data_IF_990209123192
#
_entry.id   IF_990209123192
#
_cell.length_a   1.000
_cell.length_b   1.000
_cell.length_c   1.000
_cell.angle_alpha   90.00
_cell.angle_beta   90.00
_cell.angle_gamma   90.00
#
_symmetry.space_group_name_H-M   'P 1'
#
loop_
_entity.id
_entity.type
_entity.pdbx_description
1 polymer ?
#
# COMPACT_ATOMS: atom_id res chain seq x y z
N UNK A 1 -1.20 -13.66 -4.56
CA UNK A 1 -1.41 -12.46 -5.08
C UNK A 1 -0.20 -11.32 -4.40
N UNK A 2 0.45 -10.46 -5.54
CA UNK A 2 1.32 -9.95 -5.51
C UNK A 2 1.07 -8.39 -5.23
N UNK A 3 1.37 -7.24 -4.61
CA UNK A 3 1.03 -5.73 -4.40
C UNK A 3 1.86 -5.44 -4.72
N UNK A 4 2.85 -4.54 -5.76
CA UNK A 4 3.79 -3.75 -6.22
C UNK A 4 3.60 -2.76 -5.62
N UNK A 5 4.69 -1.76 -4.49
CA UNK A 5 4.40 -0.65 -4.19
C UNK A 5 5.54 -0.04 -4.84
N UNK A 6 5.30 1.28 -6.07
CA UNK A 6 6.54 1.92 -6.38
C UNK A 6 7.58 2.82 -5.57
N UNK A 7 8.43 2.38 -6.19
CA UNK A 7 9.78 3.56 -5.73
C UNK A 7 10.67 4.03 -6.75
N UNK A 8 10.91 5.01 -6.51
CA UNK A 8 12.07 5.96 -7.81
C UNK A 8 13.10 5.82 -7.54
N UNK A 9 14.35 5.02 -8.48
CA UNK A 9 15.52 4.85 -8.40
C UNK A 9 16.40 5.31 -9.63
N UNK A 10 17.75 6.20 -9.83
CA UNK A 10 18.79 5.99 -10.36
C UNK A 10 17.91 5.85 -12.11
N UNK A 11 17.63 4.22 -12.42
CA UNK A 11 17.05 3.53 -13.57
C UNK A 11 15.35 4.04 -14.22
N UNK A 12 14.40 3.84 -12.91
CA UNK A 12 13.24 3.98 -12.76
C UNK A 12 12.76 5.09 -12.21
N UNK A 13 11.21 5.69 -12.51
CA UNK A 13 10.87 6.59 -12.16
C UNK A 13 9.63 5.81 -11.29
N UNK A 14 8.95 6.38 -10.59
CA UNK A 14 7.37 5.99 -10.55
C UNK A 14 6.44 5.20 -10.99
N UNK A 15 6.24 5.73 -12.81
CA UNK A 15 5.60 5.51 -13.61
C UNK A 15 6.05 4.06 -14.57
N UNK A 16 7.47 4.16 -14.52
CA UNK A 16 8.05 2.85 -15.06
C UNK A 16 8.29 1.69 -14.36
N UNK A 17 8.48 2.32 -13.40
CA UNK A 17 8.07 0.77 -12.05
C UNK A 17 7.21 -0.09 -12.03
N UNK A 18 5.99 0.96 -12.00
CA UNK A 18 5.00 0.02 -12.22
C UNK A 18 4.74 -0.40 -13.47
N UNK A 19 5.11 0.01 -14.49
CA UNK A 19 4.72 -0.71 -15.89
C UNK A 19 5.31 -1.87 -15.94
N UNK A 20 6.88 -1.89 -15.53
CA UNK A 20 7.67 -2.98 -15.77
C UNK A 20 6.89 -3.71 -14.63
N UNK A 21 6.55 -3.87 -13.33
CA UNK A 21 5.72 -4.94 -12.59
C UNK A 21 3.99 -5.17 -13.20
N UNK A 22 3.53 -4.56 -13.78
CA UNK A 22 2.40 -4.71 -14.70
C UNK A 22 2.50 -5.84 -15.95
N UNK A 23 3.74 -5.68 -16.55
CA UNK A 23 4.40 -6.35 -17.99
C UNK A 23 4.79 -7.98 -17.20
N UNK A 24 5.44 -7.72 -15.90
CA UNK A 24 5.57 -8.93 -15.25
C UNK A 24 4.76 -10.08 -14.81
N UNK A 25 3.61 -9.57 -14.96
CA UNK A 25 2.11 -9.77 -14.70
C UNK A 25 1.61 -9.66 -12.39
N UNK A 26 2.23 -8.58 -12.62
CA UNK A 26 1.33 -7.81 -11.48
C UNK A 26 0.01 -7.51 -11.35
N UNK A 27 -0.82 -7.54 -10.80
CA UNK A 27 -2.16 -7.10 -11.22
C UNK A 27 -2.92 -5.88 -9.70
N UNK A 28 -1.84 -5.63 -8.83
CA UNK A 28 -1.73 -4.34 -7.95
C UNK A 28 -0.65 -3.70 -7.50
N UNK A 29 -1.29 -2.41 -7.81
CA UNK A 29 -0.06 -1.50 -8.12
C UNK A 29 -0.56 -0.44 -6.59
N UNK A 30 0.27 -0.02 -5.91
CA UNK A 30 0.19 1.01 -4.80
C UNK A 30 1.51 2.48 -5.23
N UNK A 31 0.67 3.57 -5.06
CA UNK A 31 1.89 4.72 -5.62
C UNK A 31 1.89 5.55 -4.71
N UNK A 32 3.50 5.33 -4.40
CA UNK A 32 3.76 5.84 -3.05
C UNK A 32 5.12 7.04 -3.48
N UNK A 33 4.60 7.82 -3.12
CA UNK A 33 5.31 9.37 -3.27
C UNK A 33 5.54 10.40 -2.19
N UNK A 34 6.10 10.08 -1.07
CA UNK A 34 5.55 10.74 0.43
C UNK A 34 6.38 12.18 -0.13
N UNK A 35 7.74 12.56 -0.70
CA UNK A 35 8.41 13.91 -0.56
C UNK A 35 8.03 14.40 -1.75
N UNK A 36 6.78 14.30 -2.67
CA UNK A 36 6.25 14.71 -3.90
C UNK A 36 5.11 16.04 -3.93
N UNK A 37 5.51 16.67 -4.48
CA UNK A 37 4.54 17.88 -4.67
C UNK A 37 3.37 17.65 -5.16
N UNK A 38 2.49 17.72 -5.32
CA UNK A 38 0.99 17.29 -5.33
C UNK A 38 0.64 17.03 -6.86
N UNK A 39 0.76 18.13 -7.38
CA UNK A 39 0.81 18.58 -9.15
C UNK A 39 1.95 17.27 -9.81
N UNK A 40 2.79 16.55 -8.90
CA UNK A 40 4.13 15.51 -9.49
C UNK A 40 2.90 14.18 -9.05
N UNK A 41 2.45 14.14 -8.02
CA UNK A 41 2.07 13.01 -7.26
C UNK A 41 0.79 12.88 -8.45
N UNK A 42 -0.12 13.36 -8.63
CA UNK A 42 -1.46 13.60 -9.30
C UNK A 42 -1.16 13.49 -10.76
N UNK A 43 0.05 13.64 -11.37
CA UNK A 43 0.86 13.65 -12.92
C UNK A 43 1.06 11.95 -13.03
N UNK A 44 1.60 11.11 -12.03
CA UNK A 44 1.95 10.01 -11.91
C UNK A 44 0.58 8.94 -11.65
N UNK A 45 -0.13 9.41 -10.82
CA UNK A 45 -1.24 8.55 -10.63
C UNK A 45 -2.33 8.73 -11.69
N UNK A 46 -2.36 9.73 -12.28
CA UNK A 46 -2.83 9.33 -14.33
C UNK A 46 -2.53 8.52 -15.14
N UNK A 47 -1.19 8.48 -14.85
CA UNK A 47 -0.39 8.22 -15.43
C UNK A 47 -0.53 6.21 -15.49
N UNK A 48 -0.36 6.18 -14.74
CA UNK A 48 -0.86 4.64 -14.09
C UNK A 48 -1.93 4.05 -13.29
N UNK A 49 -2.95 4.93 -13.58
CA UNK A 49 -4.09 4.60 -13.62
C UNK A 49 -4.67 3.98 -14.94
N UNK A 50 -4.10 5.16 -16.07
CA UNK A 50 -4.32 4.35 -17.60
C UNK A 50 -3.75 2.81 -17.40
N UNK A 51 -2.40 2.90 -17.14
CA UNK A 51 -1.50 1.53 -17.17
C UNK A 51 -2.57 0.55 -16.34
N UNK A 52 -3.33 0.64 -15.24
CA UNK A 52 -3.18 -0.47 -14.76
C UNK A 52 -4.96 -0.60 -15.17
N UNK A 53 -5.54 0.72 -15.84
CA UNK A 53 -6.69 -0.07 -17.05
C UNK A 53 -6.38 -0.90 -17.88
N UNK A 54 -5.68 -0.97 -18.84
CA UNK A 54 -4.50 -1.66 -19.98
C UNK A 54 -4.74 -2.77 -19.69
N UNK A 55 -4.03 -3.18 -17.91
CA UNK A 55 -3.55 -4.45 -17.60
C UNK A 55 -4.55 -5.29 -16.76
N UNK A 56 -5.77 -4.30 -16.32
CA UNK A 56 -7.17 -5.32 -15.80
C UNK A 56 -6.57 -5.02 -13.87
N UNK A 57 -5.53 -4.07 -13.54
CA UNK A 57 -5.02 -4.05 -12.62
C UNK A 57 -5.78 -3.13 -11.44
N UNK A 58 -5.77 -3.38 -10.37
CA UNK A 58 -6.21 -2.95 -9.24
C UNK A 58 -4.80 -1.31 -8.54
N UNK A 59 -5.21 -0.43 -8.35
CA UNK A 59 -4.53 0.84 -8.73
C UNK A 59 -4.97 1.49 -6.91
N UNK A 60 -3.78 1.73 -5.92
CA UNK A 60 -4.51 2.12 -5.05
C UNK A 60 -3.32 3.38 -4.79
N UNK A 61 -3.77 4.03 -3.87
CA UNK A 61 -2.76 5.50 -3.04
C UNK A 61 -2.20 5.41 -2.20
N UNK A 62 -0.78 5.49 -1.79
CA UNK A 62 -0.17 5.28 -0.39
C UNK A 62 -0.41 6.78 0.26
N UNK A 63 -1.17 6.82 1.52
CA UNK A 63 -1.74 7.80 2.21
C UNK A 63 -2.85 8.91 1.66
N UNK A 64 -3.30 9.26 0.53
CA UNK A 64 -4.14 10.35 0.06
C UNK A 64 -5.13 10.25 0.00
N UNK A 65 -6.11 10.58 0.95
CA UNK A 65 -7.43 9.95 1.02
C UNK A 65 -7.95 11.05 0.09
N UNK A 66 -7.98 12.10 0.52
CA UNK A 66 -8.99 13.31 -0.65
C UNK A 66 -8.59 13.13 -1.79
N UNK A 67 -7.63 12.01 -2.46
CA UNK A 67 -7.01 12.41 -4.06
C UNK A 67 -7.69 10.69 -4.50
N UNK A 68 -8.17 10.28 -3.96
CA UNK A 68 -8.50 8.69 -4.19
C UNK A 68 -9.41 8.87 -5.81
N UNK A 69 -10.24 9.66 -5.40
CA UNK A 69 -11.31 10.56 -6.13
C UNK A 69 -11.30 11.03 -7.49
N UNK A 70 -10.24 11.77 -7.30
CA UNK A 70 -9.64 12.82 -8.82
C UNK A 70 -8.54 11.94 -9.45
N UNK A 71 -7.76 10.91 -9.07
CA UNK A 71 -6.99 9.90 -10.24
C UNK A 71 -7.96 8.67 -10.55
N UNK A 72 -8.99 8.59 -10.12
CA UNK A 72 -9.60 7.41 -10.24
C UNK A 72 -8.92 6.08 -9.47
N UNK A 73 -8.21 6.30 -8.61
CA UNK A 73 -8.20 5.14 -7.85
C UNK A 73 -9.01 4.11 -7.33
N UNK A 74 -8.31 2.68 -7.29
CA UNK A 74 -9.52 1.88 -6.37
C UNK A 74 -9.40 1.93 -5.19
N UNK A 75 -8.46 2.39 -4.36
CA UNK A 75 -8.53 2.68 -3.18
C UNK A 75 -6.96 3.29 -2.50
N UNK A 76 -6.69 3.33 -1.23
CA UNK A 76 -5.53 3.92 -0.53
C UNK A 76 -5.12 3.07 0.61
N UNK A 77 -3.98 3.50 1.02
CA UNK A 77 -3.55 2.52 2.12
C UNK A 77 -2.53 3.47 2.85
N UNK A 78 -2.93 2.89 4.14
CA UNK A 78 -2.65 4.27 5.48
C UNK A 78 -1.73 3.60 6.29
N UNK A 79 -0.78 4.49 6.29
CA UNK A 79 0.20 4.23 7.51
C UNK A 79 -0.70 4.38 9.09
N UNK A 80 0.36 4.60 10.18
CA UNK A 80 -0.35 4.26 11.52
C UNK A 80 -0.15 5.97 12.01
N UNK A 81 0.31 7.03 11.24
CA UNK A 81 0.29 8.43 11.24
C UNK A 81 -0.77 8.93 10.60
N UNK A 82 -0.82 8.39 9.23
CA UNK A 82 -2.06 8.70 8.38
C UNK A 82 -3.55 8.79 9.08
N UNK A 83 -4.66 9.05 8.39
CA UNK A 83 -5.98 9.00 8.51
C UNK A 83 -6.49 7.96 8.97
N UNK A 84 -7.16 7.25 10.07
CA UNK A 84 -8.00 6.55 10.78
C UNK A 84 -8.42 5.79 9.39
N UNK A 85 -8.72 4.62 9.42
CA UNK A 85 -9.15 3.98 8.34
C UNK A 85 -10.59 4.09 8.41
N UNK A 86 -11.48 4.00 9.14
CA UNK A 86 -12.82 4.16 9.60
C UNK A 86 -13.10 5.53 9.28
N UNK A 87 -12.28 6.43 9.54
CA UNK A 87 -12.47 7.78 8.96
C UNK A 87 -12.25 7.64 7.76
N UNK A 88 -11.50 7.46 6.92
CA UNK A 88 -11.06 7.20 5.47
C UNK A 88 -12.78 6.64 4.92
N UNK A 89 -12.91 5.40 5.41
CA UNK A 89 -14.09 5.19 4.90
C UNK A 89 -15.51 5.82 5.18
N UNK A 90 -15.55 6.48 6.16
CA UNK A 90 -16.89 7.63 6.04
C UNK A 90 -16.61 8.29 4.55
N UNK A 91 -15.48 8.70 4.50
CA UNK A 91 -15.10 9.88 3.35
C UNK A 91 -15.34 8.86 1.91
N UNK A 92 -14.59 8.05 1.65
CA UNK A 92 -14.55 7.05 0.50
C UNK A 92 -15.61 5.80 0.13
N UNK A 93 -16.80 5.82 1.56
CA UNK A 93 -17.95 4.63 1.64
C UNK A 93 -17.41 3.39 1.06
N UNK A 94 -18.29 2.20 0.95
CA UNK A 94 -18.02 0.57 0.76
C UNK A 94 -17.18 0.23 -0.30
N UNK A 95 -17.38 1.51 -1.76
CA UNK A 95 -16.88 0.76 -2.86
C UNK A 95 -15.49 0.79 -3.24
N UNK A 96 -14.65 1.38 -2.41
CA UNK A 96 -13.46 1.72 -1.94
C UNK A 96 -12.12 0.67 -1.25
N UNK A 97 -11.45 0.14 -1.74
CA UNK A 97 -9.97 -1.02 -1.30
C UNK A 97 -9.53 0.57 0.14
N UNK A 98 -9.36 0.33 1.10
CA UNK A 98 -9.24 0.54 2.13
C UNK A 98 -7.67 -0.40 3.20
N UNK A 99 -6.71 -0.26 2.85
CA UNK A 99 -5.63 -0.67 3.25
C UNK A 99 -5.21 -0.01 4.79
N UNK A 100 -4.52 -1.05 5.42
CA UNK A 100 -3.53 0.09 6.92
C UNK A 100 -2.47 -0.82 7.07
N UNK A 101 -1.47 -0.27 7.63
CA UNK A 101 -0.22 -1.10 8.12
C UNK A 101 -0.41 -1.66 9.26
N UNK A 102 0.24 -2.48 9.74
CA UNK A 102 -0.11 -3.19 11.01
C UNK A 102 1.68 -3.36 11.58
N UNK A 103 2.09 -3.49 12.32
CA UNK A 103 3.68 -3.85 13.03
C UNK A 103 3.36 -4.81 14.31
N UNK A 104 2.25 -5.00 15.11
CA UNK A 104 1.72 -5.85 15.81
C UNK A 104 0.02 -6.65 15.66
N UNK A 105 -0.15 -7.31 16.44
CA UNK A 105 -1.30 -8.07 16.58
C UNK A 105 -2.34 -6.62 17.01
N UNK A 106 -2.19 -5.73 18.04
CA UNK A 106 -3.09 -5.27 18.51
C UNK A 106 -3.24 -4.16 17.41
N UNK A 107 -2.53 -3.66 16.52
CA UNK A 107 -2.99 -2.72 14.99
C UNK A 107 -3.12 -3.53 14.14
N UNK A 108 -3.35 -5.03 14.38
CA UNK A 108 -4.50 -5.95 13.46
C UNK A 108 -5.44 -6.16 13.91
N UNK A 109 -5.82 -6.15 14.92
CA UNK A 109 -7.33 -5.91 15.75
C UNK A 109 -7.88 -4.79 15.32
N UNK A 110 -7.09 -3.83 16.16
CA UNK A 110 -7.26 -2.02 15.33
C UNK A 110 -7.89 -1.77 14.23
N UNK A 111 -7.27 -2.58 13.16
CA UNK A 111 -7.49 -1.64 11.79
C UNK A 111 -8.82 -2.75 11.26
N UNK A 112 -9.08 -4.05 11.82
CA UNK A 112 -10.38 -4.73 11.59
C UNK A 112 -11.74 -4.50 11.99
N UNK A 113 -11.36 -3.90 13.40
CA UNK A 113 -12.31 -3.26 13.79
C UNK A 113 -12.78 -1.84 13.30
N UNK A 114 -11.80 -1.32 12.47
CA UNK A 114 -12.20 -0.11 11.96
C UNK A 114 -12.34 -0.36 10.25
N UNK A 115 -12.30 -1.51 9.43
CA UNK A 115 -12.77 -1.99 8.46
C UNK A 115 -12.18 -1.76 7.33
N UNK A 116 -10.64 -2.45 8.00
CA UNK A 116 -9.52 -2.62 6.68
C UNK A 116 -10.18 -3.65 5.66
N UNK A 117 -10.37 -3.80 4.59
CA UNK A 117 -10.32 -4.48 3.48
C UNK A 117 -9.40 -5.68 3.47
N UNK A 118 -7.96 -4.80 3.74
CA UNK A 118 -6.24 -5.76 3.85
C UNK A 118 -5.78 -4.67 4.76
N UNK A 119 -4.41 -6.00 5.33
CA UNK A 119 -3.23 -5.38 6.81
C UNK A 119 -1.86 -5.49 5.29
N UNK A 120 -1.42 -4.55 5.57
CA UNK A 120 -0.26 -4.38 5.50
C UNK A 120 0.66 -4.94 6.69
N UNK A 121 1.28 -5.86 7.02
CA UNK A 121 2.13 -6.20 8.17
C UNK A 121 3.49 -6.19 7.65
N UNK A 122 4.40 -5.82 8.44
CA UNK A 122 5.84 -5.61 8.53
C UNK A 122 6.37 -4.90 9.48
N UNK A 123 7.99 -4.64 9.15
CA UNK A 123 8.40 -4.86 8.34
C UNK A 123 9.19 -6.35 8.71
N UNK A 124 9.46 -7.47 7.20
CA UNK A 124 10.04 -8.32 7.46
C UNK A 124 11.52 -8.20 7.79
N UNK A 125 12.16 -7.60 7.32
CA UNK A 125 13.33 -7.36 7.60
C UNK A 125 13.84 -6.45 7.46
N UNK A 126 15.11 -5.52 7.60
CA UNK A 126 15.49 -4.14 7.99
C UNK A 126 15.64 -3.89 6.45
N UNK A 127 14.99 -2.39 5.81
CA UNK A 127 15.04 -1.65 4.67
C UNK A 127 15.09 -0.34 4.76
N UNK A 128 16.26 0.43 3.91
CA UNK A 128 16.52 1.88 3.92
C UNK A 128 15.37 2.80 3.35
N UNK A 129 14.32 1.86 2.60
CA UNK A 129 13.03 2.54 1.48
C UNK A 129 12.18 3.35 2.45
N UNK A 130 12.15 3.06 3.55
CA UNK A 130 11.47 3.51 4.65
C UNK A 130 12.11 4.01 5.81
N UNK A 131 12.45 5.72 6.21
CA UNK A 131 12.57 6.12 6.97
C UNK A 131 12.41 6.33 8.53
N UNK A 132 11.29 5.72 8.53
CA UNK A 132 10.81 5.78 10.45
C UNK A 132 10.67 4.07 10.08
N UNK A 133 11.45 3.51 10.83
CA UNK A 133 11.22 1.70 10.28
C UNK A 133 10.38 1.33 12.23
N UNK A 134 9.35 0.71 11.57
CA UNK A 134 9.47 -0.19 13.11
C UNK A 134 10.33 -1.66 13.08
N UNK A 135 10.12 -2.07 14.85
CA UNK A 135 10.63 -2.87 14.60
C UNK A 135 10.51 -4.00 13.90
N UNK A 136 11.92 -4.80 13.15
CA UNK A 136 11.37 -5.77 12.55
C UNK A 136 11.18 -6.97 13.00
N UNK A 137 9.58 -7.96 12.37
CA UNK A 137 9.20 -8.71 12.84
C UNK A 137 9.82 -10.37 12.49
N UNK A 138 10.93 -10.31 11.57
CA UNK A 138 10.89 -11.72 10.55
C UNK A 138 10.14 -12.70 11.32
N UNK A 139 10.76 -13.98 10.76
CA UNK A 139 9.55 -15.22 10.67
C UNK A 139 8.57 -15.38 11.94
N UNK A 140 9.57 -14.96 13.06
CA UNK A 140 8.51 -15.60 14.09
C UNK A 140 7.28 -14.65 14.57
N UNK A 141 8.06 -12.88 14.18
CA UNK A 141 7.12 -12.04 14.65
C UNK A 141 5.93 -12.45 13.82
N UNK A 142 6.06 -12.60 12.54
CA UNK A 142 4.86 -12.93 11.38
C UNK A 142 3.95 -14.35 11.93
N UNK A 143 4.54 -15.35 12.35
CA UNK A 143 4.19 -16.62 12.98
C UNK A 143 3.34 -16.47 14.32
N UNK A 144 3.95 -15.80 15.28
CA UNK A 144 2.95 -14.84 16.31
C UNK A 144 1.44 -14.12 15.64
N UNK A 145 1.69 -12.75 14.98
CA UNK A 145 0.87 -12.18 14.90
C UNK A 145 -0.17 -13.38 13.70
N UNK A 146 0.04 -14.20 12.87
CA UNK A 146 -0.90 -15.14 12.31
C UNK A 146 -1.36 -15.86 13.27
N UNK A 147 -0.62 -16.32 13.98
CA UNK A 147 -1.30 -17.46 14.67
C UNK A 147 -2.75 -17.06 15.11
N UNK A 148 -2.70 -15.51 15.91
CA UNK A 148 -3.60 -14.92 16.40
C UNK A 148 -4.58 -14.12 15.67
N UNK A 149 -4.74 -14.61 14.23
CA UNK A 149 -5.88 -13.65 13.33
C UNK A 149 -6.41 -14.49 12.79
N UNK A 150 -7.95 -13.63 12.93
CA UNK A 150 -9.06 -14.60 12.68
C UNK A 150 -9.33 -13.15 11.00
N UNK A 151 -8.36 -12.61 10.59
CA UNK A 151 -8.51 -11.61 9.29
C UNK A 151 -7.40 -11.99 8.36
N UNK A 152 -8.03 -12.01 6.92
CA UNK A 152 -7.20 -12.05 5.71
C UNK A 152 -5.70 -10.81 5.76
N UNK A 153 -4.41 -11.18 5.97
CA UNK A 153 -3.52 -10.56 5.86
C UNK A 153 -2.84 -11.01 4.32
N UNK A 154 -2.25 -9.29 3.77
CA UNK A 154 -1.71 -9.67 2.80
C UNK A 154 -0.20 -9.23 3.45
N UNK A 155 1.03 -10.16 3.07
CA UNK A 155 2.23 -10.41 3.17
C UNK A 155 2.58 -9.11 2.28
N UNK A 156 3.29 -8.15 2.53
CA UNK A 156 4.25 -7.03 1.92
C UNK A 156 5.40 -7.44 2.47
N UNK A 157 6.08 -7.85 1.45
CA UNK A 157 7.91 -8.27 1.61
C UNK A 157 8.54 -6.94 0.95
N UNK A 158 9.51 -6.53 1.86
CA UNK A 158 10.36 -5.32 0.96
C UNK A 158 11.18 -5.83 0.06
N UNK A 159 10.97 -6.89 -0.09
CA UNK A 159 12.04 -7.60 -0.73
C UNK A 159 12.81 -7.49 -2.25
N UNK A 160 12.00 -6.20 -2.20
CA UNK A 160 12.56 -5.63 -4.02
C UNK A 160 13.97 -4.72 -4.10
N UNK A 161 15.21 -5.09 -2.99
CA UNK A 161 16.27 -4.78 -2.72
C UNK A 161 17.37 -5.70 -3.37
N UNK A 162 17.32 -6.86 -4.01
CA UNK A 162 18.06 -7.32 -4.60
C UNK A 162 18.13 -7.28 -6.26
#
# INVERSE_FOLDING_TARGET
MIQFITHSNERYDHVEGAKLALQGGCRWIQLRMKDAMEIDFLRAAKKIRRLCDEYHATFILDDHVEWVGLTGADGVHLGKNDMPVDEARKMLGRNKIIGGTANTFEDVERLSRQGADYIGCGPFRFTTTKKNLSPVLGLEGYRDITAQMKACLLYTSDAADE
#
